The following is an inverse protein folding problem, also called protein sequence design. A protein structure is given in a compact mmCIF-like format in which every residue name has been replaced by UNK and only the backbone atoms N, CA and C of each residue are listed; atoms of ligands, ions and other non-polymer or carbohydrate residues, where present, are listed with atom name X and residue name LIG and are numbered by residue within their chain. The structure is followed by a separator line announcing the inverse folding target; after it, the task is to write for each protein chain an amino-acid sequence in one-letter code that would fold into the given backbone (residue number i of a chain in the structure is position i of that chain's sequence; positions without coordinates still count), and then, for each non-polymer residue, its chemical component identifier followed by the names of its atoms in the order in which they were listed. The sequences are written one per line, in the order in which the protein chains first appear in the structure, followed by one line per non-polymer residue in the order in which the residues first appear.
data_IF_727973875245
#
_entry.id   IF_727973875245
#
_cell.length_a   1.000
_cell.length_b   1.000
_cell.length_c   1.000
_cell.angle_alpha   90.00
_cell.angle_beta   90.00
_cell.angle_gamma   90.00
#
_symmetry.space_group_name_H-M   'P 1'
#
loop_
_entity.id
_entity.type
_entity.pdbx_description
1 polymer ?
#
# COMPACT_ATOMS: atom_id res chain seq x y z
N UNK A 1 -72.73 32.81 11.83
CA UNK A 1 -71.56 32.93 11.13
C UNK A 1 -71.19 33.97 12.14
N UNK A 2 -70.05 33.58 13.34
CA UNK A 2 -69.53 34.33 13.92
C UNK A 2 -68.84 35.53 13.68
N UNK A 3 -68.12 36.36 15.13
CA UNK A 3 -68.18 37.52 15.49
C UNK A 3 -66.47 37.58 15.16
N UNK A 4 -66.34 39.01 15.65
CA UNK A 4 -65.43 40.11 15.18
C UNK A 4 -64.47 39.88 16.62
N UNK A 5 -62.93 40.50 16.36
CA UNK A 5 -62.16 40.85 16.83
C UNK A 5 -61.79 40.41 18.69
N UNK A 6 -60.03 40.21 18.63
CA UNK A 6 -59.40 40.66 20.07
C UNK A 6 -57.91 40.35 19.57
N UNK A 7 -57.56 41.39 19.60
CA UNK A 7 -55.81 41.78 19.91
C UNK A 7 -55.14 41.11 21.17
N UNK A 8 -53.84 40.25 20.27
CA UNK A 8 -52.46 40.19 21.49
C UNK A 8 -51.35 40.56 21.17
N UNK A 9 -50.81 41.00 21.70
CA UNK A 9 -49.15 41.50 21.96
C UNK A 9 -48.64 39.86 22.11
N UNK A 10 -47.07 40.22 21.15
CA UNK A 10 -45.49 40.35 22.11
C UNK A 10 -44.44 39.22 21.45
N UNK A 11 -43.61 40.68 21.82
CA UNK A 11 -42.46 40.26 21.13
C UNK A 11 -41.40 39.86 19.82
N UNK A 12 -40.87 40.13 19.40
CA UNK A 12 -39.56 40.57 18.91
C UNK A 12 -38.63 39.38 19.99
N UNK A 13 -37.67 38.58 19.39
CA UNK A 13 -36.55 38.33 19.58
C UNK A 13 -35.85 37.94 18.20
N UNK A 14 -35.05 38.88 17.63
CA UNK A 14 -33.61 38.72 16.93
C UNK A 14 -32.73 37.95 18.43
N UNK A 15 -32.24 36.76 18.00
CA UNK A 15 -31.00 36.27 18.03
C UNK A 15 -30.25 36.31 16.59
N UNK A 16 -29.49 37.42 16.61
CA UNK A 16 -28.01 37.02 16.10
C UNK A 16 -27.14 36.51 17.26
N UNK A 17 -26.22 35.35 16.70
CA UNK A 17 -24.92 34.47 17.57
C UNK A 17 -24.61 33.43 16.60
N UNK A 18 -23.75 32.95 16.22
CA UNK A 18 -23.06 32.10 15.83
C UNK A 18 -23.20 30.70 16.80
N UNK A 19 -23.43 29.40 16.05
CA UNK A 19 -22.35 28.97 15.66
C UNK A 19 -22.03 27.94 14.30
N UNK A 20 -21.63 27.95 13.49
CA UNK A 20 -21.28 27.14 12.45
C UNK A 20 -20.53 26.30 13.37
N UNK A 21 -21.31 25.03 13.72
CA UNK A 21 -20.83 24.06 14.14
C UNK A 21 -20.08 23.77 12.53
N UNK A 22 -19.06 23.70 12.86
CA UNK A 22 -18.10 22.69 11.51
C UNK A 22 -17.96 21.48 12.40
N UNK A 23 -19.31 20.91 11.76
CA UNK A 23 -18.79 19.29 11.82
C UNK A 23 -17.63 19.14 11.85
N UNK A 24 -16.63 18.78 12.88
CA UNK A 24 -15.34 17.98 13.00
C UNK A 24 -15.74 17.19 11.81
N UNK A 25 -15.16 16.90 10.66
CA UNK A 25 -14.98 15.76 9.83
C UNK A 25 -14.76 14.68 10.57
N UNK A 26 -15.71 13.88 10.77
CA UNK A 26 -15.26 12.23 11.27
C UNK A 26 -14.45 11.83 10.13
N UNK A 27 -12.97 11.13 10.75
CA UNK A 27 -11.90 10.98 10.22
C UNK A 27 -12.68 9.84 9.38
N UNK A 28 -12.10 10.13 7.96
CA UNK A 28 -12.79 8.96 6.65
C UNK A 28 -11.99 7.41 7.02
N UNK A 29 -12.32 6.56 7.31
CA UNK A 29 -12.17 5.19 7.39
C UNK A 29 -10.82 5.41 6.25
N UNK A 30 -9.64 4.79 6.65
CA UNK A 30 -8.54 4.40 5.47
C UNK A 30 -8.39 2.70 4.99
N UNK A 31 -9.08 2.36 3.83
CA UNK A 31 -9.09 0.66 3.47
C UNK A 31 -8.15 0.46 2.68
N UNK A 32 -7.31 -0.98 3.37
CA UNK A 32 -5.95 -0.95 3.09
C UNK A 32 -6.15 -2.73 2.58
N UNK A 33 -5.41 -3.17 1.40
CA UNK A 33 -5.16 -4.31 1.31
C UNK A 33 -3.23 -4.34 1.20
N UNK A 34 -3.09 -5.47 1.49
CA UNK A 34 -2.07 -5.69 1.54
C UNK A 34 -1.65 -7.37 0.74
N UNK A 35 -0.93 -7.17 -0.57
CA UNK A 35 -1.12 -8.46 -1.48
C UNK A 35 0.72 -9.26 -1.99
N UNK A 36 0.98 -10.34 -1.77
CA UNK A 36 1.82 -11.07 -2.54
C UNK A 36 1.31 -11.31 -3.92
N UNK A 37 1.70 -10.54 -5.15
CA UNK A 37 1.40 -10.95 -6.73
C UNK A 37 2.07 -11.65 -7.33
N UNK A 38 2.89 -12.99 -7.07
CA UNK A 38 3.88 -13.42 -7.43
C UNK A 38 4.24 -12.63 -8.65
N UNK A 39 5.53 -12.90 -8.85
CA UNK A 39 6.24 -12.61 -9.45
C UNK A 39 6.44 -12.82 -10.99
N UNK A 40 6.91 -12.10 -12.01
CA UNK A 40 6.57 -12.91 -13.38
C UNK A 40 8.20 -13.34 -13.36
N UNK A 41 7.09 -15.26 -13.57
CA UNK A 41 8.31 -15.74 -13.95
C UNK A 41 9.43 -15.74 -15.13
N UNK A 42 8.49 -15.19 -16.39
CA UNK A 42 9.58 -14.52 -17.30
C UNK A 42 9.91 -13.39 -17.28
N UNK A 43 10.74 -13.20 -16.39
CA UNK A 43 11.17 -12.07 -16.36
C UNK A 43 11.98 -11.07 -16.87
N UNK A 44 12.63 -11.62 -18.34
CA UNK A 44 12.98 -11.27 -19.55
C UNK A 44 12.37 -11.57 -20.62
N UNK A 45 11.78 -11.81 -20.77
CA UNK A 45 10.52 -11.94 -21.88
C UNK A 45 9.02 -11.50 -21.47
N UNK A 46 8.40 -10.37 -20.79
CA UNK A 46 7.16 -10.46 -20.35
C UNK A 46 6.19 -10.39 -21.22
N UNK A 47 4.94 -11.05 -20.96
CA UNK A 47 4.04 -11.21 -21.93
C UNK A 47 2.76 -9.76 -22.05
N UNK A 48 2.68 -8.35 -23.08
CA UNK A 48 2.35 -7.04 -23.19
C UNK A 48 0.88 -7.48 -22.41
N UNK A 49 0.01 -6.74 -22.13
CA UNK A 49 -1.28 -6.00 -22.44
C UNK A 49 -1.58 -6.62 -23.84
N UNK A 50 -2.86 -7.89 -23.89
CA UNK A 50 -2.86 -7.95 -25.48
C UNK A 50 -4.58 -7.42 -25.61
N UNK A 51 -4.80 -6.27 -26.61
CA UNK A 51 -5.60 -5.02 -26.95
C UNK A 51 -6.74 -5.68 -26.95
N UNK A 52 -7.14 -7.28 -26.75
CA UNK A 52 -8.23 -7.90 -27.01
C UNK A 52 -8.99 -8.78 -25.57
N UNK A 53 -7.94 -9.01 -24.56
CA UNK A 53 -8.17 -9.33 -23.66
C UNK A 53 -8.20 -10.79 -23.25
N UNK A 54 -8.11 -11.96 -24.37
CA UNK A 54 -7.94 -12.83 -24.18
C UNK A 54 -6.58 -13.76 -24.29
N UNK A 55 -6.41 -13.96 -22.86
CA UNK A 55 -5.38 -14.75 -23.03
C UNK A 55 -5.49 -16.31 -22.83
N UNK A 56 -5.25 -17.23 -23.38
CA UNK A 56 -5.05 -18.57 -22.99
C UNK A 56 -4.24 -18.78 -21.79
N UNK A 57 -4.61 -19.52 -20.43
CA UNK A 57 -3.63 -19.90 -19.88
C UNK A 57 -2.58 -20.81 -20.33
N UNK A 58 -1.35 -20.77 -20.23
CA UNK A 58 -0.44 -21.97 -20.94
C UNK A 58 -0.78 -23.46 -19.94
N UNK A 59 -0.51 -24.14 -20.85
CA UNK A 59 -0.58 -25.72 -20.20
C UNK A 59 -0.20 -25.83 -18.61
N UNK A 60 -1.01 -25.80 -17.93
CA UNK A 60 -0.64 -26.20 -16.08
C UNK A 60 0.00 -27.78 -16.66
N UNK A 61 0.55 -28.10 -17.48
CA UNK A 61 1.49 -29.59 -17.32
C UNK A 61 0.29 -30.70 -16.73
N UNK A 62 -0.62 -30.22 -16.10
CA UNK A 62 -1.43 -31.13 -15.46
C UNK A 62 -1.75 -31.04 -13.45
N UNK A 63 -0.62 -30.16 -13.45
CA UNK A 63 -0.71 -29.77 -11.71
C UNK A 63 -1.82 -28.29 -11.47
N UNK A 64 -2.83 -28.65 -10.95
CA UNK A 64 -3.79 -27.52 -10.67
C UNK A 64 -3.20 -26.27 -9.33
N UNK A 65 -2.10 -26.40 -8.99
CA UNK A 65 -1.67 -25.35 -8.21
C UNK A 65 -0.58 -24.83 -8.35
N UNK A 66 -0.47 -24.95 -10.11
CA UNK A 66 1.00 -24.46 -10.74
C UNK A 66 0.09 -22.37 -10.92
N UNK A 67 0.82 -21.86 -10.26
CA UNK A 67 0.41 -20.45 -10.63
C UNK A 67 0.53 -19.97 -12.37
N UNK A 68 0.00 -19.41 -12.36
CA UNK A 68 -0.60 -18.82 -13.84
C UNK A 68 0.54 -17.87 -13.87
N UNK A 69 0.72 -17.71 -15.54
CA UNK A 69 1.96 -16.68 -15.75
C UNK A 69 1.06 -15.00 -15.37
N UNK A 70 1.92 -14.33 -15.07
CA UNK A 70 1.31 -12.62 -14.67
C UNK A 70 -0.10 -12.55 -15.66
N UNK A 71 0.64 -12.45 -17.09
CA UNK A 71 -0.33 -11.74 -17.92
C UNK A 71 -1.74 -12.54 -17.62
N UNK A 72 -1.89 -13.77 -17.21
CA UNK A 72 -3.24 -14.23 -16.89
C UNK A 72 -4.19 -13.65 -16.01
N UNK A 73 -3.05 -13.35 -15.24
CA UNK A 73 -3.63 -13.09 -13.32
C UNK A 73 -3.43 -11.71 -12.99
N UNK A 74 -2.72 -10.68 -13.88
CA UNK A 74 -3.40 -9.36 -13.27
C UNK A 74 -4.32 -8.51 -13.68
N UNK A 75 -5.20 -8.80 -14.79
CA UNK A 75 -6.40 -7.88 -14.82
C UNK A 75 -7.51 -8.86 -14.12
N UNK A 76 -7.52 -10.15 -13.62
CA UNK A 76 -8.19 -10.41 -12.69
C UNK A 76 -8.07 -10.44 -10.99
N UNK A 77 -6.56 -10.16 -10.69
CA UNK A 77 -5.99 -9.48 -9.12
C UNK A 77 -6.97 -8.50 -9.27
N UNK A 78 -6.53 -7.19 -10.21
CA UNK A 78 -7.24 -5.65 -10.35
C UNK A 78 -8.64 -5.75 -10.06
N UNK A 79 -9.62 -6.62 -10.65
CA UNK A 79 -10.86 -6.24 -10.66
C UNK A 79 -11.22 -7.42 -9.30
N UNK A 80 -10.43 -8.24 -8.89
CA UNK A 80 -10.50 -8.87 -7.63
C UNK A 80 -10.40 -7.74 -6.18
N UNK A 81 -9.33 -6.97 -6.64
CA UNK A 81 -8.70 -5.86 -5.42
C UNK A 81 -10.07 -4.79 -5.60
N UNK A 82 -10.69 -4.46 -6.76
CA UNK A 82 -11.52 -3.21 -6.66
C UNK A 82 -12.81 -3.68 -6.49
N UNK A 83 -13.31 -5.00 -6.40
CA UNK A 83 -14.72 -5.57 -6.19
C UNK A 83 -14.70 -5.85 -4.78
N UNK A 84 -13.43 -5.25 -4.15
CA UNK A 84 -14.01 -6.17 -2.57
C UNK A 84 -14.59 -4.49 -1.78
N UNK A 85 -14.35 -3.55 -2.21
CA UNK A 85 -14.55 -2.31 -1.68
C UNK A 85 -13.97 -1.30 -2.35
N UNK A 86 -13.96 0.06 -1.31
CA UNK A 86 -12.99 0.93 -1.99
C UNK A 86 -11.87 0.95 -1.26
N UNK A 87 -10.77 1.14 -1.92
CA UNK A 87 -9.44 0.79 -1.39
C UNK A 87 -8.58 2.14 -1.48
N UNK A 88 -8.26 2.33 -0.50
CA UNK A 88 -7.30 3.73 -0.38
C UNK A 88 -5.93 3.75 -0.15
N UNK A 89 -5.33 2.59 -0.10
CA UNK A 89 -3.64 2.08 -0.42
C UNK A 89 -3.55 0.93 0.02
N UNK A 90 -2.66 0.59 -1.05
CA UNK A 90 -2.25 -0.75 -1.84
C UNK A 90 -0.60 -1.57 -1.37
N UNK A 91 -0.42 -2.26 -0.59
CA UNK A 91 0.96 -2.72 -0.64
C UNK A 91 1.29 -3.92 -1.25
N UNK A 92 1.87 -4.27 -1.85
CA UNK A 92 1.94 -5.17 -3.10
C UNK A 92 3.16 -5.91 -2.68
N UNK A 93 3.89 -7.39 -3.11
CA UNK A 93 5.22 -7.52 -2.81
C UNK A 93 5.09 -8.74 -3.88
N UNK A 94 6.65 -9.08 -4.13
CA UNK A 94 7.19 -9.41 -5.35
C UNK A 94 6.89 -8.85 -6.81
N UNK A 95 7.13 -8.27 -6.95
CA UNK A 95 6.65 -6.90 -8.15
C UNK A 95 7.78 -6.86 -8.86
N UNK A 96 7.57 -7.16 -10.49
CA UNK A 96 8.98 -6.49 -10.72
C UNK A 96 8.34 -5.64 -11.58
N UNK A 97 8.96 -4.72 -12.61
CA UNK A 97 8.79 -3.56 -12.89
C UNK A 97 7.83 -3.29 -13.93
N UNK A 98 8.05 -4.84 -14.94
CA UNK A 98 7.05 -4.64 -15.95
C UNK A 98 5.40 -4.91 -15.14
N UNK A 99 5.58 -5.44 -13.69
CA UNK A 99 4.22 -5.59 -12.88
C UNK A 99 3.60 -4.69 -12.44
N UNK A 100 4.65 -4.11 -11.69
CA UNK A 100 4.44 -2.26 -12.12
C UNK A 100 3.74 -1.24 -12.69
N UNK A 101 4.35 -1.87 -13.73
CA UNK A 101 3.43 -0.73 -15.19
C UNK A 101 2.12 -1.58 -15.42
N UNK A 102 1.91 -2.64 -15.49
CA UNK A 102 0.67 -3.31 -15.58
C UNK A 102 -0.30 -2.73 -14.36
N UNK A 103 0.06 -2.78 -13.45
CA UNK A 103 -0.74 -2.71 -12.06
C UNK A 103 -1.24 -1.03 -12.35
N UNK A 104 -0.01 -0.40 -12.42
CA UNK A 104 -0.11 1.23 -13.09
C UNK A 104 -1.29 1.67 -13.68
N UNK A 105 -1.12 1.25 -15.05
CA UNK A 105 -2.20 0.55 -16.25
C UNK A 105 -3.22 0.60 -15.84
N UNK A 106 -3.68 -0.65 -14.94
CA UNK A 106 -4.71 -1.53 -14.36
C UNK A 106 -5.56 -0.70 -13.08
N UNK A 107 -4.77 -0.41 -12.60
CA UNK A 107 -5.61 0.83 -11.31
C UNK A 107 -5.99 1.84 -11.84
N UNK A 108 -5.45 2.53 -13.05
CA UNK A 108 -6.05 3.83 -13.43
C UNK A 108 -6.03 5.14 -12.41
N UNK A 109 -5.87 6.35 -13.15
CA UNK A 109 -5.45 7.30 -13.03
C UNK A 109 -5.60 8.21 -11.92
N UNK A 110 -6.22 7.77 -10.60
CA UNK A 110 -6.83 8.00 -9.72
C UNK A 110 -5.61 7.08 -8.80
N UNK A 111 -5.02 6.27 -9.27
CA UNK A 111 -3.66 5.76 -8.17
C UNK A 111 -2.51 6.09 -8.30
N UNK A 112 -1.53 6.51 -7.70
CA UNK A 112 0.04 6.57 -7.71
C UNK A 112 0.52 5.74 -6.64
N UNK A 113 1.46 5.40 -6.93
CA UNK A 113 2.63 5.12 -6.32
C UNK A 113 3.92 4.89 -5.41
N UNK A 114 4.38 4.46 -4.85
CA UNK A 114 6.01 4.84 -4.26
C UNK A 114 6.74 3.53 -4.28
N UNK A 115 8.31 3.50 -4.29
CA UNK A 115 8.72 2.09 -4.29
C UNK A 115 9.69 1.96 -5.75
N UNK A 116 10.99 1.29 -5.00
CA UNK A 116 11.96 1.18 -5.92
C UNK A 116 12.23 -0.48 -5.99
N UNK A 117 13.00 -0.87 -7.19
CA UNK A 117 13.54 -2.13 -7.24
C UNK A 117 14.72 -2.31 -6.38
N UNK A 118 14.91 -3.93 -5.83
CA UNK A 118 15.23 -3.82 -4.41
C UNK A 118 16.88 -4.17 -5.30
N UNK A 119 17.02 -4.92 -6.12
CA UNK A 119 18.48 -5.19 -6.52
C UNK A 119 19.08 -3.84 -6.75
N UNK A 120 18.96 -2.41 -7.23
CA UNK A 120 19.42 -1.89 -7.85
C UNK A 120 19.57 -0.05 -7.25
N UNK A 121 17.87 -0.25 -6.32
CA UNK A 121 17.22 1.02 -5.90
C UNK A 121 16.83 2.23 -6.95
N UNK A 122 16.97 1.24 -8.04
CA UNK A 122 15.71 2.03 -9.52
C UNK A 122 14.89 0.71 -9.46
N UNK A 123 15.26 0.30 -10.51
CA UNK A 123 13.95 -0.59 -11.68
C UNK A 123 14.50 -2.46 -11.42
N UNK A 124 15.64 -2.37 -11.10
CA UNK A 124 15.92 -3.86 -10.94
C UNK A 124 15.71 -5.07 -9.81
N UNK A 125 15.28 -5.61 -9.85
CA UNK A 125 14.57 -6.93 -9.15
C UNK A 125 13.34 -6.59 -8.40
N UNK A 126 13.07 -6.98 -7.18
CA UNK A 126 11.14 -7.05 -6.91
C UNK A 126 11.50 -5.58 -6.33
N UNK A 127 10.29 -5.21 -6.40
CA UNK A 127 9.52 -4.08 -5.54
C UNK A 127 8.90 -4.27 -4.10
N UNK A 128 9.00 -3.42 -3.02
CA UNK A 128 7.66 -3.71 -2.39
C UNK A 128 6.88 -2.34 -2.13
N UNK A 129 5.83 -1.92 -3.02
CA UNK A 129 5.82 -0.47 -3.87
C UNK A 129 4.36 -0.67 -2.81
N UNK A 130 4.34 1.01 -2.52
CA UNK A 130 2.76 1.50 -1.86
C UNK A 130 2.03 2.46 -2.95
N UNK A 131 0.97 1.75 -3.30
CA UNK A 131 -0.21 2.38 -4.31
C UNK A 131 -1.11 3.17 -3.45
N UNK A 132 -1.52 4.34 -3.42
CA UNK A 132 -2.30 4.84 -2.66
C UNK A 132 -3.19 5.67 -3.78
N UNK A 133 -4.38 6.02 -3.22
CA UNK A 133 -5.29 7.21 -4.33
C UNK A 133 -4.83 8.42 -4.00
N UNK A 134 -4.17 9.35 -5.16
CA UNK A 134 -4.08 10.25 -5.11
C UNK A 134 -4.79 11.45 -5.32
N UNK A 135 -6.36 11.23 -5.18
CA UNK A 135 -7.56 12.11 -5.16
C UNK A 135 -7.68 12.51 -4.29
N UNK A 136 -7.19 11.74 -2.84
CA UNK A 136 -7.78 11.63 -1.44
C UNK A 136 -6.34 11.92 -0.47
N UNK A 137 -5.50 11.39 -1.02
CA UNK A 137 -3.97 11.36 -0.22
C UNK A 137 -2.77 12.45 -1.00
N UNK A 138 -2.35 13.60 -0.08
CA UNK A 138 -0.95 14.38 -1.32
C UNK A 138 0.15 13.56 -0.31
N UNK A 139 1.26 13.36 -1.03
CA UNK A 139 2.26 12.58 -0.80
C UNK A 139 3.29 13.92 -0.01
N UNK A 140 3.99 13.49 1.12
CA UNK A 140 4.77 14.73 1.73
C UNK A 140 6.22 13.75 1.64
N UNK A 141 6.22 12.69 1.73
CA UNK A 141 7.69 12.13 1.91
C UNK A 141 7.68 10.59 1.46
N UNK A 142 8.57 9.94 0.49
CA UNK A 142 8.93 8.25 1.05
C UNK A 142 10.75 8.16 0.79
N UNK A 143 10.74 6.81 1.25
CA UNK A 143 11.79 6.59 0.91
C UNK A 143 11.93 4.81 1.11
N UNK A 144 13.00 4.62 -0.06
CA UNK A 144 12.90 2.80 0.12
C UNK A 144 14.21 2.45 0.82
N UNK A 145 14.53 1.81 1.70
CA UNK A 145 15.42 1.22 3.13
C UNK A 145 15.91 -0.65 2.67
N UNK A 146 17.00 -0.59 2.65
CA UNK A 146 17.60 -1.98 2.54
C UNK A 146 17.06 -3.04 3.79
N UNK A 147 16.77 -4.08 4.10
CA UNK A 147 17.04 -5.30 5.01
C UNK A 147 18.61 -5.12 5.12
N UNK A 148 19.32 -4.76 5.90
CA UNK A 148 20.79 -5.38 6.20
C UNK A 148 21.25 -4.04 7.31
N UNK A 149 22.62 -4.39 7.20
CA UNK A 149 23.70 -3.48 7.98
C UNK A 149 23.65 -2.20 7.12
N UNK A 150 23.52 -2.03 6.39
CA UNK A 150 23.25 -0.91 5.06
C UNK A 150 22.50 -0.54 4.46
N UNK A 151 21.13 0.13 5.50
CA UNK A 151 19.95 0.27 4.91
C UNK A 151 19.93 1.33 3.90
N UNK A 152 20.91 2.24 3.65
CA UNK A 152 20.84 3.47 2.29
C UNK A 152 21.63 2.47 1.27
N UNK A 153 22.04 1.57 1.05
CA UNK A 153 22.70 0.49 -0.10
C UNK A 153 22.07 0.30 -0.54
N UNK A 154 21.97 0.31 -1.94
CA UNK A 154 21.39 -0.70 -2.95
C UNK A 154 21.73 -1.84 -2.81
N UNK A 155 21.11 -3.51 -3.43
CA UNK A 155 21.31 -4.37 -3.07
C UNK A 155 21.89 -4.95 -2.06
N UNK A 156 22.11 -4.10 -0.80
CA UNK A 156 22.53 -5.00 0.34
C UNK A 156 22.04 -6.16 0.82
N UNK A 157 22.34 -6.98 1.25
CA UNK A 157 21.83 -8.40 2.20
C UNK A 157 22.43 -8.36 3.15
N UNK A 158 20.87 -8.51 4.20
CA UNK A 158 21.21 -8.24 5.73
C UNK A 158 21.64 -9.77 5.88
N UNK A 159 22.73 -10.05 6.90
CA UNK A 159 22.41 -11.45 7.82
C UNK A 159 22.44 -12.19 7.41
N UNK A 160 21.50 -13.75 7.77
CA UNK A 160 21.40 -14.58 7.18
C UNK A 160 20.34 -15.02 5.39
N UNK A 161 20.17 -13.83 5.11
CA UNK A 161 18.70 -13.43 4.18
C UNK A 161 20.13 -14.08 3.09
N UNK A 162 18.60 -14.97 2.63
CA UNK A 162 19.09 -15.63 1.08
C UNK A 162 19.22 -14.57 -0.19
N UNK A 163 18.52 -13.41 -0.01
CA UNK A 163 18.59 -12.42 -1.14
C UNK A 163 18.14 -11.25 -0.49
N UNK A 164 18.27 -10.16 -1.18
CA UNK A 164 18.32 -8.68 -0.78
C UNK A 164 16.53 -8.44 -0.55
N UNK A 165 16.12 -7.97 0.75
CA UNK A 165 15.01 -7.80 0.70
C UNK A 165 14.88 -5.62 0.92
N UNK A 166 13.76 -5.28 1.05
CA UNK A 166 13.31 -3.57 1.26
C UNK A 166 12.20 -3.32 2.16
N UNK A 167 11.73 -2.42 2.70
CA UNK A 167 11.03 -1.95 3.11
C UNK A 167 10.95 -0.30 1.91
N UNK A 168 9.58 -0.20 1.64
CA UNK A 168 9.01 0.87 1.53
C UNK A 168 8.53 1.73 2.28
N UNK A 169 8.69 3.25 2.80
CA UNK A 169 7.99 4.13 3.69
C UNK A 169 7.48 5.44 3.16
N UNK A 170 6.06 6.01 3.31
CA UNK A 170 5.71 6.61 2.90
C UNK A 170 4.90 7.24 3.71
N UNK A 171 5.08 8.94 4.19
CA UNK A 171 3.96 9.79 4.40
C UNK A 171 3.16 10.41 3.30
N UNK A 172 1.53 9.98 3.94
CA UNK A 172 0.62 10.92 3.43
C UNK A 172 -0.05 12.08 4.13
N UNK A 173 -0.62 13.06 3.59
CA UNK A 173 -1.52 13.75 4.00
C UNK A 173 -2.94 13.63 3.69
N UNK A 174 -3.89 13.34 4.58
CA UNK A 174 -5.45 13.36 4.69
C UNK A 174 -6.10 14.45 5.01
N UNK A 175 -6.78 15.45 4.79
CA UNK A 175 -7.28 16.47 5.19
C UNK A 175 -5.94 17.53 5.71
N UNK A 176 -6.28 17.87 7.59
CA UNK A 176 -5.38 18.10 8.32
C UNK A 176 -4.36 16.87 9.27
N UNK A 177 -4.92 15.66 8.54
CA UNK A 177 -4.10 14.75 9.46
C UNK A 177 -2.90 14.18 8.31
N UNK A 178 -1.98 13.24 9.25
CA UNK A 178 -1.52 12.17 8.39
C UNK A 178 -1.36 11.36 8.40
N UNK A 179 -0.83 10.30 7.77
CA UNK A 179 -0.87 8.62 7.67
C UNK A 179 0.56 8.34 7.48
N UNK A 180 1.27 7.52 8.06
CA UNK A 180 2.64 6.92 7.86
C UNK A 180 2.45 5.65 6.95
N UNK A 181 2.98 4.78 6.00
CA UNK A 181 2.24 3.83 5.65
C UNK A 181 4.05 2.98 5.38
N UNK A 182 4.04 1.63 5.85
CA UNK A 182 5.45 0.91 5.28
C UNK A 182 5.01 -0.47 4.80
N UNK A 183 5.35 -0.79 3.77
CA UNK A 183 4.73 -1.80 3.11
C UNK A 183 6.91 -2.59 3.49
N UNK A 184 6.76 -4.03 3.22
CA UNK A 184 8.18 -4.48 2.96
C UNK A 184 7.34 -6.00 2.62
N UNK A 185 8.46 -7.10 2.40
CA UNK A 185 8.58 -8.29 1.88
C UNK A 185 10.11 -9.17 3.13
N UNK A 186 9.85 -9.75 3.98
CA UNK A 186 10.68 -10.73 4.95
C UNK A 186 11.35 -11.55 3.83
N UNK A 187 12.87 -11.94 4.38
CA UNK A 187 13.21 -13.03 4.27
C UNK A 187 12.94 -14.45 4.14
N UNK A 188 12.55 -14.81 3.12
CA UNK A 188 11.70 -16.21 3.24
C UNK A 188 12.91 -17.53 4.58
N UNK A 189 14.08 -17.33 4.50
CA UNK A 189 15.43 -18.24 4.98
C UNK A 189 15.69 -18.10 6.11
N UNK A 190 16.17 -16.49 6.48
CA UNK A 190 17.09 -15.79 7.64
C UNK A 190 16.38 -15.94 8.89
N UNK A 191 16.39 -16.50 9.71
CA UNK A 191 15.71 -16.09 10.86
C UNK A 191 16.51 -15.08 12.03
N UNK A 192 17.75 -14.57 11.12
CA UNK A 192 18.50 -13.88 11.93
C UNK A 192 17.76 -12.61 11.27
N UNK A 193 17.71 -12.38 9.85
CA UNK A 193 17.13 -11.41 9.32
C UNK A 193 15.92 -11.03 9.42
N UNK A 194 15.32 -11.85 9.45
CA UNK A 194 13.70 -11.51 10.08
C UNK A 194 13.47 -11.01 11.21
N UNK A 195 14.59 -11.00 12.26
CA UNK A 195 14.34 -10.88 13.45
C UNK A 195 15.21 -9.25 13.68
N UNK A 196 16.26 -8.94 13.02
CA UNK A 196 16.88 -7.71 12.66
C UNK A 196 15.93 -6.76 11.63
N UNK A 197 15.16 -7.24 10.48
CA UNK A 197 14.68 -6.29 9.73
C UNK A 197 14.01 -5.78 10.55
N UNK A 198 12.46 -6.23 11.39
CA UNK A 198 11.68 -5.77 12.88
C UNK A 198 12.32 -4.87 13.56
N UNK A 199 13.03 -5.12 14.28
CA UNK A 199 14.51 -3.73 14.75
C UNK A 199 14.79 -2.70 13.71
N UNK A 200 15.42 -3.22 12.72
CA UNK A 200 15.66 -1.91 11.72
C UNK A 200 14.48 -1.24 11.04
N UNK A 201 13.04 -1.86 11.09
CA UNK A 201 12.10 -1.37 10.33
C UNK A 201 11.35 -0.13 11.40
N UNK A 202 11.37 -0.70 12.76
CA UNK A 202 10.70 0.10 14.10
C UNK A 202 11.76 1.54 14.30
N UNK A 203 13.10 1.34 14.32
CA UNK A 203 13.77 1.92 14.31
C UNK A 203 13.89 3.20 13.09
N UNK A 204 13.67 2.36 11.94
CA UNK A 204 13.69 3.32 10.72
C UNK A 204 11.93 4.27 10.69
N UNK A 205 10.89 3.38 11.27
CA UNK A 205 9.90 4.25 11.42
C UNK A 205 10.02 5.84 11.76
N UNK A 206 10.17 5.17 13.04
CA UNK A 206 10.82 6.68 14.37
C UNK A 206 11.51 7.99 13.88
N UNK A 207 12.55 7.43 12.70
CA UNK A 207 13.22 8.36 12.14
C UNK A 207 12.35 9.08 11.30
N UNK A 208 11.80 8.16 10.42
CA UNK A 208 11.00 8.78 9.26
C UNK A 208 9.97 9.73 9.64
N UNK A 209 9.14 9.08 10.56
CA UNK A 209 7.70 9.85 11.43
C UNK A 209 8.47 11.54 11.43
N UNK A 210 9.77 10.78 12.62
CA UNK A 210 10.23 12.70 13.01
C UNK A 210 10.96 13.32 11.93
N UNK A 211 11.14 12.78 10.55
CA UNK A 211 11.80 13.75 9.73
C UNK A 211 10.78 14.51 8.76
N UNK A 212 9.85 13.52 8.49
CA UNK A 212 8.56 14.14 8.07
C UNK A 212 7.88 15.47 9.01
N UNK A 213 7.66 15.03 9.88
CA UNK A 213 7.06 16.18 11.11
C UNK A 213 8.16 17.08 10.62
N UNK A 214 9.39 16.99 10.78
CA UNK A 214 10.54 18.46 10.74
C UNK A 214 10.53 19.22 9.68
N UNK A 215 10.07 18.60 8.53
CA UNK A 215 9.47 19.09 7.13
C UNK A 215 7.87 19.29 6.96
N UNK A 216 7.21 19.27 7.89
CA UNK A 216 5.80 19.76 7.50
C UNK A 216 4.45 19.09 7.60
N UNK A 217 5.09 17.98 8.14
CA UNK A 217 3.50 16.70 7.56
C UNK A 217 3.27 16.85 9.23
N UNK A 218 1.57 16.72 8.87
CA UNK A 218 0.90 16.89 11.09
C UNK A 218 1.26 15.69 11.48
N UNK A 219 1.06 16.38 12.94
CA UNK A 219 1.96 15.44 13.73
C UNK A 219 1.08 14.28 14.60
N UNK A 220 1.60 13.10 14.87
CA UNK A 220 0.56 11.97 15.63
C UNK A 220 -0.23 11.70 14.87
N UNK A 221 0.18 11.56 13.53
CA UNK A 221 -0.45 10.35 12.27
C UNK A 221 -0.14 8.94 13.03
N UNK A 222 -1.25 8.42 12.52
CA UNK A 222 -1.15 6.87 13.02
C UNK A 222 0.20 5.96 11.70
N UNK A 223 1.03 5.44 12.23
CA UNK A 223 1.79 4.30 11.29
C UNK A 223 0.97 2.89 10.46
N UNK A 224 1.22 2.62 10.01
CA UNK A 224 0.37 1.23 8.84
C UNK A 224 1.89 0.71 8.66
N UNK A 225 2.12 -0.75 9.10
CA UNK A 225 3.57 -1.20 8.55
C UNK A 225 2.45 -2.78 8.26
N UNK A 226 2.38 -3.14 6.97
CA UNK A 226 1.88 -4.46 6.55
C UNK A 226 3.16 -4.75 5.59
N UNK A 227 2.95 -6.03 4.86
CA UNK A 227 3.81 -6.61 3.95
C UNK A 227 3.73 -8.55 4.50
N UNK A 228 4.70 -8.58 3.87
CA UNK A 228 5.03 -10.40 3.91
C UNK A 228 5.82 -10.65 4.51
N UNK A 229 5.51 -11.03 5.91
CA UNK A 229 6.79 -11.59 7.03
C UNK A 229 7.09 -12.71 7.58
N UNK A 230 6.52 -13.54 6.45
CA UNK A 230 7.08 -15.08 6.50
C UNK A 230 7.71 -15.54 8.09
N UNK A 231 7.37 -16.21 8.41
CA UNK A 231 7.37 -17.34 8.26
C UNK A 231 6.07 -18.65 8.84
N UNK A 232 5.54 -20.02 7.56
CA UNK A 232 6.12 -21.12 8.49
C UNK A 232 6.53 -22.39 6.91
N UNK A 233 7.39 -23.07 8.05
CA UNK A 233 7.33 -24.54 7.26
C UNK A 233 7.81 -25.71 8.36
N UNK A 234 6.64 -25.50 9.74
CA UNK A 234 6.74 -26.97 9.90
C UNK A 234 5.62 -27.93 9.27
N UNK A 235 6.33 -28.66 8.30
CA UNK A 235 5.35 -29.64 7.74
C UNK A 235 5.26 -29.19 6.03
N UNK A 236 6.02 -30.97 5.61
CA UNK A 236 6.19 -30.60 4.09
C UNK A 236 4.74 -30.84 3.50
N UNK A 237 3.82 -30.24 2.97
CA UNK A 237 3.39 -29.79 2.20
C UNK A 237 2.94 -28.69 1.17
N UNK A 238 2.74 -28.62 -0.12
CA UNK A 238 2.99 -27.70 -0.91
C UNK A 238 2.13 -26.50 -0.48
N UNK A 239 2.57 -25.09 -0.48
CA UNK A 239 0.91 -24.12 -0.63
C UNK A 239 0.17 -23.82 0.61
N UNK A 240 0.45 -22.81 1.64
CA UNK A 240 -0.37 -22.37 2.80
C UNK A 240 0.03 -21.10 2.98
N UNK A 241 -0.20 -20.27 2.26
CA UNK A 241 -0.67 -18.67 2.73
C UNK A 241 -2.24 -18.52 3.12
N UNK A 242 -2.28 -18.26 4.13
CA UNK A 242 -3.76 -17.71 5.19
C UNK A 242 -4.02 -16.41 4.29
#
# INVERSE_FOLDING_TARGET
MAAAVSSGNVSHFALAGAHNFAAMSAAQPIHIATVNIRYDGNRDNPVPIPETGVINPPDSGGDPYREFPWAVRRSRLVDALLSTGDLDIIGFQEVLHNQILDLNELLGEDWNFVGVGRDDGKEAGEYSPIFYDHTRFEQLNYKSIWLSDHPDQPGSIGWDAGQTRIATLLTLKDGDGAVHVVNTHYDDRGVQARAQSSLLIRQAIKEFVNESESKGAPKNGPVLLFGDFTPEKSGGGPFNTT
#
